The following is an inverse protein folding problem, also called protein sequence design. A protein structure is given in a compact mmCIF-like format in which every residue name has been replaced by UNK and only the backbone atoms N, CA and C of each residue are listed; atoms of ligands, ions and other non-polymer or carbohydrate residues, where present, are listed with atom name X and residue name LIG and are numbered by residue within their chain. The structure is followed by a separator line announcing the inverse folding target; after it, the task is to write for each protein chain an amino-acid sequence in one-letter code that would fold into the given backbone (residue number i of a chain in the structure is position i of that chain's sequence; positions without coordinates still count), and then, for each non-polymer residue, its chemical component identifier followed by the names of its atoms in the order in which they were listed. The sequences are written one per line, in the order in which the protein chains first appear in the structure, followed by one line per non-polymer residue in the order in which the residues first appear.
data_IF_421711094691
#
_entry.id   IF_421711094691
#
_cell.length_a   1.000
_cell.length_b   1.000
_cell.length_c   1.000
_cell.angle_alpha   90.00
_cell.angle_beta   90.00
_cell.angle_gamma   90.00
#
_symmetry.space_group_name_H-M   'P 1'
#
loop_
_entity.id
_entity.type
_entity.pdbx_description
1 polymer ?
#
# COMPACT_ATOMS: atom_id res chain seq x y z
N UNK A 1 86.54 29.73 11.21
CA UNK A 1 85.17 30.04 10.60
C UNK A 1 84.70 29.04 9.72
N UNK A 2 85.22 27.96 9.07
CA UNK A 2 84.29 26.69 8.44
C UNK A 2 83.42 26.15 9.15
N UNK A 3 83.76 25.85 10.53
CA UNK A 3 82.64 25.51 11.36
C UNK A 3 81.18 25.96 11.79
N UNK A 4 81.71 27.34 12.05
CA UNK A 4 80.61 28.24 12.42
C UNK A 4 79.75 28.85 11.46
N UNK A 5 80.51 28.68 9.86
CA UNK A 5 79.22 28.96 8.36
C UNK A 5 78.34 27.03 8.62
N UNK A 6 79.13 25.81 8.85
CA UNK A 6 78.49 24.85 8.97
C UNK A 6 77.27 24.73 9.81
N UNK A 7 77.33 25.27 10.61
CA UNK A 7 76.38 25.58 12.03
C UNK A 7 74.97 26.76 11.99
N UNK A 8 75.47 27.64 11.22
CA UNK A 8 74.57 28.58 10.24
C UNK A 8 73.38 27.86 9.43
N UNK A 9 74.05 26.89 8.27
CA UNK A 9 73.84 26.48 7.51
C UNK A 9 72.66 25.27 7.68
N UNK A 10 73.14 24.85 8.98
CA UNK A 10 71.77 23.67 9.17
C UNK A 10 70.86 24.08 10.43
N UNK A 11 70.91 24.83 11.00
CA UNK A 11 70.16 25.75 12.21
C UNK A 11 68.65 25.64 11.56
N UNK A 12 68.50 26.47 10.14
CA UNK A 12 66.92 26.90 10.32
C UNK A 12 66.41 25.76 9.42
N UNK A 13 66.86 24.20 9.55
CA UNK A 13 66.37 22.73 9.28
C UNK A 13 65.57 22.23 10.52
N UNK A 14 66.00 22.72 11.99
CA UNK A 14 65.74 22.19 12.90
C UNK A 14 64.58 23.16 13.23
N UNK A 15 63.73 24.09 12.54
CA UNK A 15 62.94 25.00 13.05
C UNK A 15 61.91 24.83 11.11
N UNK A 16 61.64 24.06 10.69
CA UNK A 16 61.17 24.09 9.47
C UNK A 16 59.42 23.28 10.04
N UNK A 17 58.86 24.48 9.64
CA UNK A 17 57.27 24.27 10.00
C UNK A 17 56.52 23.14 9.63
N UNK A 18 55.69 22.46 10.05
CA UNK A 18 55.21 20.83 9.47
C UNK A 18 53.95 21.85 9.40
N UNK A 19 54.10 21.96 7.37
CA UNK A 19 52.54 21.80 6.81
C UNK A 19 51.57 20.90 7.49
N UNK A 20 50.40 21.32 7.95
CA UNK A 20 49.04 20.25 7.87
C UNK A 20 48.24 20.69 7.00
N UNK A 21 47.38 20.02 6.19
CA UNK A 21 46.12 19.88 5.44
C UNK A 21 45.02 20.51 6.17
N UNK A 22 44.51 22.21 5.93
CA UNK A 22 43.26 22.28 6.47
C UNK A 22 42.46 21.45 6.61
N UNK A 23 41.80 20.58 7.83
CA UNK A 23 40.43 20.08 7.89
C UNK A 23 39.36 20.41 7.54
N UNK A 24 38.96 19.69 6.11
CA UNK A 24 38.02 19.85 4.96
C UNK A 24 36.85 19.45 5.72
N UNK A 25 36.22 20.59 5.58
CA UNK A 25 34.69 20.47 6.72
C UNK A 25 33.56 19.58 5.86
N UNK A 26 33.53 18.29 6.23
CA UNK A 26 31.91 17.11 5.46
C UNK A 26 30.91 18.42 5.73
N UNK A 27 30.16 18.75 4.74
CA UNK A 27 28.64 18.69 4.70
C UNK A 27 27.88 17.80 4.96
N UNK A 28 27.31 16.98 5.42
CA UNK A 28 26.72 16.41 4.95
C UNK A 28 25.24 16.22 5.47
N UNK A 29 24.43 16.50 3.98
CA UNK A 29 22.78 16.81 4.01
C UNK A 29 22.26 15.91 5.00
N UNK A 30 21.81 16.40 6.31
CA UNK A 30 20.75 15.47 6.80
C UNK A 30 19.37 14.80 6.25
N UNK A 31 19.40 13.66 6.26
CA UNK A 31 17.98 12.81 6.35
C UNK A 31 16.49 13.52 6.64
N UNK A 32 15.58 13.80 5.54
CA UNK A 32 14.74 14.31 6.24
C UNK A 32 13.45 13.52 6.17
N UNK A 33 12.98 13.60 7.04
CA UNK A 33 11.70 12.45 7.68
C UNK A 33 10.58 13.08 6.45
N UNK A 34 9.55 12.56 5.67
CA UNK A 34 8.84 12.88 5.10
C UNK A 34 7.43 12.62 5.54
N UNK A 35 7.10 11.44 5.99
CA UNK A 35 6.12 11.33 6.46
C UNK A 35 5.82 9.31 6.88
N UNK A 36 5.09 8.93 7.60
CA UNK A 36 4.67 7.81 7.88
C UNK A 36 3.85 6.91 6.90
N UNK A 37 4.28 5.83 6.85
CA UNK A 37 3.66 4.79 5.75
C UNK A 37 1.94 4.77 6.54
N UNK A 38 1.82 4.74 7.54
CA UNK A 38 0.59 4.35 8.15
C UNK A 38 0.44 3.19 9.11
N UNK A 39 -0.45 2.21 8.91
CA UNK A 39 -0.15 1.13 9.68
C UNK A 39 1.23 -0.22 9.08
N UNK A 40 1.92 -0.60 9.70
CA UNK A 40 2.86 -1.12 9.31
C UNK A 40 2.88 -2.52 8.57
N UNK A 41 1.67 -3.20 8.68
CA UNK A 41 0.96 -3.98 8.49
C UNK A 41 0.38 -4.09 6.86
N UNK A 42 0.05 -3.11 6.52
CA UNK A 42 -0.60 -2.57 5.35
C UNK A 42 0.34 -2.00 4.38
N UNK A 43 1.31 -1.63 5.02
CA UNK A 43 2.67 -1.33 3.47
C UNK A 43 3.30 -2.61 2.85
N UNK A 44 3.56 -2.48 1.41
CA UNK A 44 4.12 -3.55 0.61
C UNK A 44 5.41 -2.94 0.25
N UNK A 45 5.52 -2.07 -0.49
CA UNK A 45 6.54 -1.28 -1.11
C UNK A 45 6.05 0.33 -1.43
N UNK A 46 7.29 0.88 -2.24
CA UNK A 46 7.25 1.97 -2.61
C UNK A 46 7.71 2.43 -4.16
N UNK A 47 7.35 3.06 -5.12
CA UNK A 47 7.87 3.59 -6.12
C UNK A 47 8.10 5.02 -6.50
N UNK A 48 9.56 5.58 -7.39
CA UNK A 48 9.06 7.03 -7.16
C UNK A 48 8.35 7.33 -8.84
N UNK A 49 7.59 7.79 -8.95
CA UNK A 49 7.12 8.44 -9.98
C UNK A 49 7.78 10.49 -10.35
N UNK A 50 7.87 10.58 -11.13
CA UNK A 50 8.51 12.07 -11.90
C UNK A 50 8.08 13.13 -10.69
N UNK A 51 7.03 13.17 -10.16
CA UNK A 51 6.54 14.46 -8.85
C UNK A 51 6.10 13.96 -7.84
N UNK A 52 5.95 12.53 -7.95
CA UNK A 52 5.55 11.82 -6.39
C UNK A 52 6.38 10.68 -5.64
N UNK A 53 5.81 10.33 -4.54
CA UNK A 53 5.93 9.41 -3.79
C UNK A 53 5.11 7.92 -3.98
N UNK A 54 5.09 7.13 -4.65
CA UNK A 54 4.12 6.25 -4.48
C UNK A 54 3.92 5.09 -3.69
N UNK A 55 2.97 4.85 -2.71
CA UNK A 55 3.25 3.43 -1.74
C UNK A 55 1.79 2.70 -2.15
N UNK A 56 2.01 1.58 -2.52
CA UNK A 56 1.36 0.42 -2.49
C UNK A 56 1.56 -0.97 -1.41
N UNK A 57 0.05 -1.34 -0.88
CA UNK A 57 0.20 -1.88 -0.06
C UNK A 57 -1.03 -2.51 0.32
N UNK A 58 -1.99 -3.58 0.78
CA UNK A 58 -3.02 -3.95 1.59
C UNK A 58 -4.00 -3.83 2.30
N UNK A 59 -4.84 -3.47 2.86
CA UNK A 59 -5.56 -3.27 3.77
C UNK A 59 -6.17 -4.53 4.66
N UNK A 60 -5.83 -5.02 5.69
CA UNK A 60 -6.99 -6.25 6.39
C UNK A 60 -7.97 -5.55 6.82
N UNK A 61 -9.30 -5.97 5.73
CA UNK A 61 -10.73 -4.97 6.78
C UNK A 61 -11.75 -6.71 6.89
N UNK A 62 -12.20 -6.41 7.25
CA UNK A 62 -13.14 -7.58 8.26
C UNK A 62 -14.04 -8.20 6.73
N UNK A 63 -14.24 -7.86 5.75
CA UNK A 63 -14.45 -8.72 4.81
C UNK A 63 -13.66 -9.33 3.87
N UNK A 64 -12.41 -9.24 3.55
CA UNK A 64 -11.41 -9.57 3.45
C UNK A 64 -10.30 -8.47 3.14
N UNK A 65 -8.90 -8.70 2.87
CA UNK A 65 -7.64 -8.02 2.57
C UNK A 65 -8.08 -7.01 1.16
N UNK A 66 -7.90 -5.73 0.91
CA UNK A 66 -8.24 -4.66 -0.06
C UNK A 66 -6.73 -4.04 -0.39
N UNK A 67 -6.29 -4.12 -1.49
CA UNK A 67 -5.17 -3.68 -2.37
C UNK A 67 -5.38 -2.33 -2.98
N UNK A 68 -4.20 -1.17 -2.47
CA UNK A 68 -4.47 0.19 -2.57
C UNK A 68 -2.76 0.79 -3.30
N UNK A 69 -3.15 1.74 -3.97
CA UNK A 69 -1.73 2.71 -4.07
C UNK A 69 -2.52 3.80 -3.57
N UNK A 70 -1.72 4.73 -3.00
CA UNK A 70 -1.61 6.23 -2.77
C UNK A 70 0.05 7.11 -3.15
N UNK A 71 -0.66 8.54 -3.99
CA UNK A 71 0.47 9.25 -4.04
C UNK A 71 0.67 10.07 -2.80
N UNK A 72 1.96 10.38 -2.28
CA UNK A 72 2.59 11.94 -1.29
C UNK A 72 3.30 12.61 -2.45
N UNK A 73 3.08 13.60 -2.01
CA UNK A 73 4.49 14.76 -2.65
C UNK A 73 5.63 14.93 -1.42
N UNK A 74 6.68 15.69 -1.85
CA UNK A 74 7.62 15.48 -1.42
C UNK A 74 7.84 15.89 -0.17
N UNK A 75 6.82 16.75 0.05
CA UNK A 75 6.25 17.28 1.70
C UNK A 75 5.41 16.57 2.75
N UNK A 76 5.27 15.16 2.08
CA UNK A 76 4.65 14.06 2.53
C UNK A 76 3.05 14.20 2.59
N UNK A 77 2.20 15.01 1.88
CA UNK A 77 1.02 15.44 1.86
C UNK A 77 0.66 14.16 0.56
N UNK A 78 -0.65 13.74 0.95
CA UNK A 78 -1.05 12.90 0.08
C UNK A 78 -1.79 13.99 -0.96
N UNK A 79 -1.74 13.51 -2.27
CA UNK A 79 -1.99 13.62 -3.48
C UNK A 79 -3.26 13.30 -4.10
N UNK A 80 -3.17 11.55 -4.31
CA UNK A 80 -4.10 10.44 -4.55
C UNK A 80 -4.09 9.66 -3.81
N UNK A 81 -5.57 8.60 -3.70
CA UNK A 81 -5.47 7.36 -3.22
C UNK A 81 -6.59 6.40 -4.07
N UNK A 82 -6.25 5.28 -3.91
CA UNK A 82 -6.82 4.43 -5.60
C UNK A 82 -6.56 3.15 -4.63
N UNK A 83 -8.03 2.53 -4.23
CA UNK A 83 -8.69 1.08 -4.91
C UNK A 83 -7.73 0.31 -6.12
N UNK A 84 -7.76 -1.19 -5.41
CA UNK A 84 -7.16 -1.48 -7.18
C UNK A 84 -8.58 -2.44 -6.92
N UNK A 85 -9.93 -3.10 -6.72
CA UNK A 85 -10.63 -3.44 -6.91
C UNK A 85 -11.08 -4.29 -7.77
N UNK A 86 -9.73 -5.55 -8.10
CA UNK A 86 -9.95 -6.43 -8.52
C UNK A 86 -10.51 -7.68 -8.18
N UNK A 87 -11.40 -8.22 -7.03
CA UNK A 87 -11.69 -9.81 -6.64
C UNK A 87 -12.52 -9.13 -5.37
N UNK A 88 -12.65 -10.06 -4.56
CA UNK A 88 -13.12 -10.17 -3.31
C UNK A 88 -12.17 -10.07 -2.42
N UNK A 89 -11.02 -10.56 -2.30
CA UNK A 89 -9.92 -10.25 -1.72
C UNK A 89 -8.49 -9.98 -2.39
N UNK A 90 -7.90 -8.81 -2.17
CA UNK A 90 -6.67 -8.18 -3.00
C UNK A 90 -5.13 -8.48 -2.06
N UNK A 91 -4.39 -8.70 -2.37
CA UNK A 91 -2.76 -8.62 -1.91
C UNK A 91 -2.02 -8.05 -3.18
N UNK A 92 -1.41 -6.44 -3.13
CA UNK A 92 -0.38 -6.09 -3.39
C UNK A 92 1.07 -6.42 -2.95
N UNK A 93 1.71 -6.87 -3.74
CA UNK A 93 3.36 -7.61 -3.55
C UNK A 93 4.75 -6.95 -4.41
N UNK A 94 4.29 -6.25 -5.48
CA UNK A 94 5.53 -5.70 -5.89
C UNK A 94 4.94 -4.04 -6.63
N UNK A 95 5.74 -3.59 -7.43
CA UNK A 95 5.27 -2.27 -8.16
C UNK A 95 6.56 -1.74 -9.00
N UNK A 96 6.12 -1.37 -10.24
CA UNK A 96 7.53 -0.70 -10.55
C UNK A 96 6.92 0.96 -11.70
N UNK A 97 7.60 1.20 -11.67
CA UNK A 97 7.31 2.46 -13.19
C UNK A 97 8.21 2.50 -14.03
N UNK A 98 7.15 2.61 -15.07
CA UNK A 98 7.85 2.88 -16.59
C UNK A 98 8.50 4.10 -17.11
N UNK A 99 9.19 3.84 -18.26
CA UNK A 99 10.06 5.36 -18.84
C UNK A 99 8.94 5.77 -19.55
N UNK A 100 7.91 6.07 -19.38
CA UNK A 100 6.55 7.43 -19.62
C UNK A 100 5.61 7.16 -18.17
N UNK A 101 6.04 6.65 -17.38
CA UNK A 101 5.67 7.40 -16.18
C UNK A 101 4.24 6.79 -15.47
N UNK A 102 4.29 5.49 -16.03
CA UNK A 102 3.13 4.59 -15.70
C UNK A 102 3.22 3.81 -14.01
N UNK A 103 2.78 3.70 -13.57
CA UNK A 103 2.71 2.66 -12.46
C UNK A 103 1.95 1.26 -12.87
N UNK A 104 2.85 0.78 -12.41
CA UNK A 104 2.40 -0.74 -12.57
C UNK A 104 2.53 -1.43 -11.46
N UNK A 105 1.68 -2.48 -10.79
CA UNK A 105 1.25 -2.96 -9.49
C UNK A 105 1.07 -4.39 -9.96
N UNK A 106 1.87 -5.53 -9.38
CA UNK A 106 1.51 -6.59 -9.36
C UNK A 106 1.19 -7.14 -7.75
N UNK A 107 0.44 -8.58 -7.92
CA UNK A 107 -0.57 -8.92 -6.49
C UNK A 107 -0.97 -10.22 -7.20
N UNK A 108 -1.70 -10.23 -6.13
CA UNK A 108 -3.04 -11.80 -6.21
C UNK A 108 -4.44 -11.25 -5.52
N UNK A 109 -5.57 -11.92 -6.27
CA UNK A 109 -6.65 -11.40 -5.74
C UNK A 109 -7.26 -12.61 -5.74
N UNK A 110 -8.52 -12.81 -5.33
CA UNK A 110 -9.35 -13.74 -5.23
C UNK A 110 -10.54 -13.56 -6.33
N UNK A 111 -11.59 -14.29 -7.39
CA UNK A 111 -12.79 -13.35 -8.26
C UNK A 111 -13.53 -13.47 -7.33
N UNK A 112 -14.66 -12.52 -7.35
CA UNK A 112 -15.67 -12.09 -6.72
C UNK A 112 -16.81 -12.96 -7.34
N UNK A 113 -17.41 -14.07 -6.10
CA UNK A 113 -18.37 -15.17 -6.24
C UNK A 113 -19.58 -14.57 -7.31
N UNK A 114 -19.47 -14.82 -8.57
CA UNK A 114 -20.77 -14.77 -9.39
C UNK A 114 -21.83 -15.48 -8.64
N UNK A 115 -22.90 -14.90 -8.05
CA UNK A 115 -24.32 -15.68 -7.77
C UNK A 115 -25.08 -15.67 -8.74
N UNK A 116 -24.83 -16.91 -9.57
CA UNK A 116 -26.18 -17.49 -10.56
C UNK A 116 -27.40 -17.63 -9.52
N UNK A 117 -27.84 -16.76 -9.46
CA UNK A 117 -29.84 -16.86 -9.05
C UNK A 117 -30.15 -17.83 -10.00
N UNK A 118 -30.46 -19.31 -9.90
CA UNK A 118 -31.01 -20.04 -10.62
C UNK A 118 -32.35 -19.49 -10.12
N UNK A 119 -33.40 -18.92 -11.21
CA UNK A 119 -34.59 -19.07 -10.88
C UNK A 119 -35.28 -20.32 -11.28
N UNK A 120 -35.50 -20.78 -9.98
CA UNK A 120 -36.37 -21.93 -9.99
C UNK A 120 -37.79 -21.74 -10.26
N UNK A 121 -37.65 -22.29 -11.41
CA UNK A 121 -39.51 -22.31 -11.89
C UNK A 121 -39.86 -22.89 -11.22
N UNK A 122 -40.70 -22.29 -10.47
CA UNK A 122 -42.01 -23.74 -9.87
C UNK A 122 -43.19 -23.79 -10.29
N UNK A 123 -43.17 -24.91 -10.83
CA UNK A 123 -44.21 -25.90 -11.33
C UNK A 123 -44.82 -25.79 -10.32
N UNK A 124 -46.00 -25.68 -10.65
CA UNK A 124 -47.15 -25.72 -9.47
C UNK A 124 -47.03 -27.03 -9.02
N UNK A 125 -47.50 -27.35 -7.98
CA UNK A 125 -47.71 -28.42 -7.84
C UNK A 125 -49.05 -29.19 -8.39
N UNK A 126 -48.70 -30.07 -8.87
CA UNK A 126 -50.16 -30.67 -9.76
C UNK A 126 -50.63 -31.37 -8.54
N UNK A 127 -51.80 -31.08 -8.75
CA UNK A 127 -52.99 -31.85 -7.65
C UNK A 127 -53.77 -33.16 -7.90
N UNK A 128 -52.97 -34.28 -8.12
CA UNK A 128 -53.57 -34.87 -9.19
C UNK A 128 -54.82 -36.01 -9.08
N UNK A 129 -54.86 -35.96 -7.84
CA UNK A 129 -56.37 -36.23 -7.07
C UNK A 129 -57.49 -35.12 -7.12
N UNK A 130 -57.34 -33.98 -7.61
CA UNK A 130 -57.98 -32.64 -7.90
C UNK A 130 -59.20 -32.51 -6.59
N UNK A 131 -58.36 -32.45 -5.01
CA UNK A 131 -59.08 -32.32 -3.63
C UNK A 131 -59.20 -30.76 -3.80
N UNK A 132 -60.05 -30.26 -3.95
CA UNK A 132 -60.87 -28.92 -3.63
C UNK A 132 -60.46 -29.04 -2.22
N UNK A 133 -59.75 -27.56 -1.71
CA UNK A 133 -59.55 -27.41 -0.13
C UNK A 133 -61.68 -26.87 -0.24
N UNK A 134 -61.68 -27.69 0.23
CA UNK A 134 -63.93 -27.29 0.76
C UNK A 134 -62.88 -25.66 1.95
N UNK A 135 -64.08 -25.01 1.51
CA UNK A 135 -64.25 -23.70 2.25
C UNK A 135 -64.63 -23.89 3.76
N UNK A 136 -63.42 -23.63 4.98
CA UNK A 136 -63.96 -24.02 5.90
C UNK A 136 -65.01 -23.48 6.13
N UNK A 137 -66.53 -24.30 6.32
CA UNK A 137 -67.89 -24.14 6.92
C UNK A 137 -67.68 -23.06 8.20
N UNK A 138 -68.31 -22.08 8.05
CA UNK A 138 -68.40 -21.24 9.47
C UNK A 138 -69.28 -22.15 10.43
N UNK A 139 -68.81 -22.07 11.68
CA UNK A 139 -69.27 -23.08 13.04
C UNK A 139 -71.00 -22.60 12.66
N UNK A 140 -71.64 -23.38 12.71
CA UNK A 140 -73.06 -23.28 12.48
C UNK A 140 -73.47 -22.25 14.02
N UNK A 141 -74.39 -21.61 13.88
CA UNK A 141 -74.98 -20.63 14.93
C UNK A 141 -75.48 -20.97 15.89
N UNK A 142 -75.71 -22.32 15.69
CA UNK A 142 -77.02 -23.27 16.45
C UNK A 142 -76.74 -23.88 17.56
N UNK A 143 -74.99 -23.94 17.06
CA UNK A 143 -74.17 -25.21 18.05
C UNK A 143 -73.31 -24.08 18.74
N UNK A 144 -74.47 -23.23 19.79
CA UNK A 144 -73.46 -22.48 21.37
C UNK A 144 -73.32 -24.26 22.44
N UNK A 145 -72.02 -24.05 22.49
CA UNK A 145 -71.54 -24.85 23.83
C UNK A 145 -71.85 -23.50 25.04
#
# INVERSE_FOLDING_TARGET
MKKLLAILLVLPILFAPTSFAAPKKISVTPLKFITDVGNNIDFAGLVLSQSNIVIFGSTSELSGSAAFVRAIDKTGIQQWKLSLDAGAEEIATAGITDAAGNIWIAGSFSPTPTQTVETATVTPSVNPDEVINEPVQPIREDMNY
#
